data_IF_089604205656
#
_entry.id   IF_089604205656
#
_cell.length_a   1.000
_cell.length_b   1.000
_cell.length_c   1.000
_cell.angle_alpha   90.00
_cell.angle_beta   90.00
_cell.angle_gamma   90.00
#
_symmetry.space_group_name_H-M   'P 1'
#
loop_
_entity.id
_entity.type
_entity.pdbx_description
1 polymer ?
#
# COMPACT_ATOMS: atom_id res chain seq x y z
N UNK A 1 -13.75 -12.47 3.75
CA UNK A 1 -12.33 -12.11 3.18
C UNK A 1 -11.34 -12.59 4.62
N UNK A 2 -10.47 -13.29 3.94
CA UNK A 2 -9.50 -14.33 5.37
C UNK A 2 -8.41 -12.92 5.39
N UNK A 3 -8.05 -13.04 6.89
CA UNK A 3 -7.32 -11.65 7.61
C UNK A 3 -6.21 -11.49 6.98
N UNK A 4 -5.29 -12.55 6.33
CA UNK A 4 -4.17 -12.85 5.73
C UNK A 4 -4.33 -11.94 4.46
N UNK A 5 -5.32 -12.14 3.68
CA UNK A 5 -5.23 -11.17 2.36
C UNK A 5 -5.37 -9.85 2.42
N UNK A 6 -6.01 -9.17 3.57
CA UNK A 6 -6.55 -8.08 4.01
C UNK A 6 -4.91 -7.49 4.33
N UNK A 7 -4.33 -8.19 5.26
CA UNK A 7 -3.62 -7.69 5.57
C UNK A 7 -2.14 -7.37 4.55
N UNK A 8 -1.61 -8.51 3.75
CA UNK A 8 -1.24 -8.44 2.82
C UNK A 8 -1.20 -7.29 1.47
N UNK A 9 -2.68 -7.35 1.30
CA UNK A 9 -2.84 -5.80 0.75
C UNK A 9 -2.78 -4.36 1.03
N UNK A 10 -2.94 -4.43 2.81
CA UNK A 10 -3.05 -3.56 3.31
C UNK A 10 -1.44 -3.15 3.18
N UNK A 11 -0.25 -4.07 3.72
CA UNK A 11 1.31 -4.30 3.42
C UNK A 11 1.70 -4.11 1.79
N UNK A 12 0.82 -4.18 0.75
CA UNK A 12 1.35 -3.56 -0.27
C UNK A 12 0.88 -2.19 -0.65
N UNK A 13 0.05 -1.41 0.19
CA UNK A 13 -0.40 -0.31 0.08
C UNK A 13 1.22 0.41 0.53
N UNK A 14 1.05 0.05 2.05
CA UNK A 14 2.23 1.08 2.60
C UNK A 14 3.56 0.66 2.16
N UNK A 15 3.58 -0.23 1.15
CA UNK A 15 5.15 -0.37 0.83
C UNK A 15 4.59 0.57 -0.33
N UNK A 16 3.96 0.99 -1.41
CA UNK A 16 3.62 2.00 -2.22
C UNK A 16 3.94 3.04 -1.68
N UNK A 17 3.36 3.61 -0.13
CA UNK A 17 3.39 4.77 0.45
C UNK A 17 4.47 5.18 0.79
N UNK A 18 5.61 4.13 1.59
CA UNK A 18 6.86 3.82 1.88
C UNK A 18 8.01 4.66 0.79
N UNK A 19 7.79 4.00 -0.86
CA UNK A 19 8.24 4.36 -1.91
C UNK A 19 7.93 5.73 -2.46
N UNK A 20 7.04 6.29 -2.11
CA UNK A 20 6.80 7.56 -2.24
C UNK A 20 7.46 8.38 -1.42
N UNK A 21 6.97 8.27 -0.12
CA UNK A 21 7.29 8.90 1.30
C UNK A 21 8.92 9.17 0.73
N UNK A 22 9.76 7.80 0.77
CA UNK A 22 11.42 8.16 0.68
C UNK A 22 11.56 9.20 -0.53
N UNK A 23 11.24 9.28 -1.42
CA UNK A 23 11.19 10.52 -2.60
C UNK A 23 10.84 12.00 -1.89
N UNK A 24 10.09 11.90 -0.69
CA UNK A 24 9.74 13.61 -0.47
C UNK A 24 10.31 13.95 1.20
N UNK A 25 11.50 12.98 1.61
CA UNK A 25 11.43 13.14 2.85
C UNK A 25 10.52 13.26 3.85
N UNK A 26 9.47 12.68 4.10
CA UNK A 26 8.28 12.23 4.58
C UNK A 26 8.81 11.19 5.57
N UNK A 27 9.56 11.63 6.59
CA UNK A 27 9.73 10.14 7.64
C UNK A 27 8.77 10.02 8.32
N UNK A 28 8.53 10.92 9.33
CA UNK A 28 7.14 10.97 10.50
C UNK A 28 6.03 10.30 10.02
N UNK A 29 5.36 10.56 8.61
CA UNK A 29 4.28 9.88 8.15
C UNK A 29 4.11 8.45 7.97
N UNK A 30 5.30 8.21 7.39
CA UNK A 30 5.57 6.43 7.69
C UNK A 30 5.72 5.97 9.10
N UNK A 31 6.09 6.54 9.81
CA UNK A 31 5.64 6.01 11.70
C UNK A 31 4.09 6.18 11.65
N UNK A 32 3.47 7.30 11.48
CA UNK A 32 1.70 7.11 11.80
C UNK A 32 1.32 5.81 10.79
N UNK A 33 1.66 5.72 9.76
CA UNK A 33 1.09 4.50 9.36
C UNK A 33 1.75 3.21 9.54
N UNK A 34 2.75 2.94 10.31
CA UNK A 34 3.27 1.74 11.04
C UNK A 34 2.26 1.38 11.95
N UNK A 35 2.01 2.31 12.98
CA UNK A 35 1.20 2.36 13.70
C UNK A 35 -0.20 2.13 13.69
N UNK A 36 -0.62 2.18 12.28
CA UNK A 36 -2.43 1.85 11.71
C UNK A 36 -2.14 0.81 11.77
N UNK A 37 -1.02 -0.04 10.68
CA UNK A 37 -0.74 -1.05 10.21
C UNK A 37 -0.74 -2.73 11.11
N UNK A 38 0.10 -1.75 12.34
CA UNK A 38 0.07 -2.71 13.45
C UNK A 38 -1.26 -3.00 14.50
N UNK A 39 -2.01 -1.87 14.48
CA UNK A 39 -3.54 -1.88 15.16
C UNK A 39 -4.05 -2.89 14.34
N UNK A 40 -4.24 -3.13 13.26
CA UNK A 40 -5.08 -3.64 12.12
C UNK A 40 -4.41 -5.42 12.41
N UNK A 41 -2.90 -5.79 12.61
CA UNK A 41 -2.48 -6.82 13.06
C UNK A 41 -2.60 -7.54 14.33
N UNK A 42 -3.05 -7.18 15.35
CA UNK A 42 -1.98 -7.26 16.95
C UNK A 42 -3.60 -7.42 17.46
N UNK A 43 -5.00 -7.53 16.86
CA UNK A 43 -6.44 -7.67 17.27
C UNK A 43 -6.98 -8.76 16.66
N UNK A 44 -7.39 -9.42 17.51
CA UNK A 44 -8.51 -10.46 16.81
C UNK A 44 -10.09 -10.11 17.15
N UNK A 45 -10.77 -9.29 15.57
CA UNK A 45 -11.75 -8.80 15.53
C UNK A 45 -12.87 -9.75 14.75
N UNK A 46 -14.07 -9.65 15.27
CA UNK A 46 -15.63 -10.87 14.98
C UNK A 46 -15.42 -9.51 13.51
N UNK A 47 -16.64 -9.91 12.87
CA UNK A 47 -16.87 -9.47 11.07
C UNK A 47 -17.30 -7.50 11.16
N UNK A 48 -17.93 -7.65 11.85
CA UNK A 48 -18.34 -6.37 11.79
C UNK A 48 -17.27 -5.41 12.28
N UNK A 49 -16.16 -6.12 13.48
CA UNK A 49 -15.30 -4.89 13.55
C UNK A 49 -14.05 -4.86 12.42
N UNK A 50 -14.38 -5.69 11.89
CA UNK A 50 -13.00 -5.97 10.84
C UNK A 50 -13.63 -4.49 9.35
N UNK A 51 -15.05 -4.33 9.26
CA UNK A 51 -15.66 -3.60 8.57
C UNK A 51 -15.30 -2.34 8.99
N UNK A 52 -15.90 -1.84 10.30
CA UNK A 52 -15.49 -0.73 10.66
C UNK A 52 -14.06 -0.14 10.78
N UNK A 53 -13.18 -1.60 10.82
CA UNK A 53 -11.94 -0.74 11.02
C UNK A 53 -11.11 -0.74 9.69
N UNK A 54 -11.08 -1.47 8.38
CA UNK A 54 -11.34 -1.16 7.30
C UNK A 54 -11.81 0.52 7.12
N UNK A 55 -13.14 0.64 7.41
CA UNK A 55 -13.45 2.01 6.94
C UNK A 55 -12.42 3.44 7.74
N UNK A 56 -11.93 3.07 9.02
CA UNK A 56 -11.48 3.61 9.37
C UNK A 56 -9.96 3.94 9.24
N UNK A 57 -9.07 2.71 8.28
CA UNK A 57 -8.11 2.44 7.77
C UNK A 57 -7.95 3.66 6.90
N UNK A 58 -9.20 3.23 5.79
CA UNK A 58 -9.13 3.93 4.60
C UNK A 58 -9.01 5.40 4.80
N UNK A 59 -9.95 5.77 6.31
CA UNK A 59 -10.49 7.49 6.19
C UNK A 59 -8.75 7.72 6.70
N UNK A 60 -8.21 6.66 7.55
CA UNK A 60 -6.66 7.60 7.73
C UNK A 60 -5.84 8.21 6.82
N UNK A 61 -5.50 6.71 6.23
CA UNK A 61 -4.69 6.72 5.07
C UNK A 61 -5.17 7.75 3.88
N UNK A 62 -6.25 7.85 3.83
CA UNK A 62 -6.66 9.16 2.85
C UNK A 62 -6.52 10.44 3.58
N UNK A 63 -7.16 10.50 4.58
CA UNK A 63 -6.28 12.03 5.59
C UNK A 63 -4.79 12.54 5.22
N UNK A 64 -3.66 11.41 5.41
CA UNK A 64 -2.51 11.52 5.41
C UNK A 64 -1.94 11.44 3.83
N UNK A 65 -2.60 11.07 2.93
CA UNK A 65 -2.26 10.95 1.58
C UNK A 65 -2.76 12.91 1.13
N UNK A 66 -4.02 13.21 1.87
CA UNK A 66 -4.41 14.10 1.35
C UNK A 66 -3.29 15.59 1.88
N UNK A 67 -3.05 15.44 3.29
CA UNK A 67 -2.57 16.04 4.09
C UNK A 67 -0.87 16.64 3.20
N UNK A 68 -0.11 15.73 2.74
CA UNK A 68 0.96 15.38 2.32
C UNK A 68 0.56 15.82 0.29
N UNK A 69 -0.26 15.84 -0.20
CA UNK A 69 -0.72 15.86 -1.59
C UNK A 69 -0.06 14.92 -2.45
N UNK A 70 -0.03 13.87 -1.68
CA UNK A 70 0.82 12.14 -2.73
C UNK A 70 -0.11 11.72 -3.70
N UNK A 71 -1.31 12.00 -3.33
CA UNK A 71 -2.16 12.01 -4.90
C UNK A 71 -1.50 13.14 -6.14
N UNK A 72 -1.20 13.82 -6.07
CA UNK A 72 -0.78 14.85 -7.33
C UNK A 72 1.19 14.37 -7.51
N UNK A 73 1.92 13.57 -6.46
CA UNK A 73 2.57 13.30 -6.52
C UNK A 73 2.78 11.66 -7.23
N UNK A 74 1.78 10.69 -6.98
CA UNK A 74 1.53 9.26 -7.52
C UNK A 74 1.39 9.35 -8.83
N UNK A 75 0.44 11.13 -9.64
CA UNK A 75 -0.17 10.96 -11.03
C UNK A 75 1.55 11.27 -11.40
N UNK A 76 2.16 12.53 -11.09
CA UNK A 76 3.47 12.50 -11.89
C UNK A 76 4.36 11.79 -11.57
N UNK A 77 4.23 10.69 -11.27
CA UNK A 77 5.13 9.23 -11.03
C UNK A 77 4.96 8.67 -12.51
N UNK A 78 3.60 8.43 -12.56
CA UNK A 78 2.30 7.67 -13.64
C UNK A 78 2.97 8.50 -14.72
N UNK A 79 2.78 9.72 -14.75
CA UNK A 79 2.54 10.32 -16.26
C UNK A 79 4.53 10.52 -16.74
N UNK A 80 5.37 9.89 -16.35
CA UNK A 80 6.49 9.98 -16.38
C UNK A 80 7.50 8.47 -16.46
N UNK A 81 7.76 7.90 -17.25
CA UNK A 81 8.54 6.85 -17.60
C UNK A 81 9.88 6.46 -16.88
N UNK A 82 10.59 7.25 -16.87
CA UNK A 82 11.97 7.66 -15.99
C UNK A 82 11.60 8.03 -14.12
N UNK A 83 10.28 8.13 -14.13
CA UNK A 83 9.70 8.06 -12.65
C UNK A 83 8.94 6.83 -11.85
N UNK A 84 8.38 6.42 -12.95
CA UNK A 84 7.56 5.22 -12.61
C UNK A 84 8.91 4.01 -12.77
N UNK A 85 9.48 3.74 -12.92
CA UNK A 85 10.98 2.90 -13.00
C UNK A 85 11.81 2.89 -11.69
N UNK A 86 12.15 4.12 -11.20
CA UNK A 86 12.48 4.81 -10.21
C UNK A 86 11.88 4.42 -8.82
N UNK A 87 10.44 4.34 -9.03
CA UNK A 87 9.24 3.98 -8.56
C UNK A 87 9.38 2.49 -7.99
N UNK A 88 9.01 1.95 -9.07
CA UNK A 88 9.37 0.49 -9.10
C UNK A 88 10.75 -0.27 -8.67
N UNK A 89 11.52 -0.07 -9.25
CA UNK A 89 12.78 -0.19 -8.01
C UNK A 89 12.56 -0.21 -6.68
N UNK A 90 12.33 1.06 -6.31
CA UNK A 90 12.47 1.46 -4.94
C UNK A 90 11.30 0.48 -3.90
N UNK A 91 9.91 0.04 -4.85
CA UNK A 91 8.79 -0.28 -4.35
C UNK A 91 9.57 -2.27 -4.15
N UNK A 92 10.29 -2.91 -4.89
CA UNK A 92 10.95 -3.87 -4.97
C UNK A 92 11.64 -3.89 -3.86
N UNK A 93 12.59 -3.28 -3.86
CA UNK A 93 13.58 -3.12 -3.01
C UNK A 93 12.75 -2.88 -1.27
N UNK A 94 12.55 -2.23 -0.94
CA UNK A 94 11.17 -2.00 0.15
C UNK A 94 10.28 -3.33 0.37
N UNK A 95 9.49 -3.56 -0.78
CA UNK A 95 9.16 -5.07 -0.45
C UNK A 95 10.07 -6.52 -0.22
N UNK A 96 11.20 -6.15 -0.97
CA UNK A 96 12.58 -7.73 -0.81
C UNK A 96 13.17 -7.28 0.67
N UNK A 97 13.26 -5.78 0.76
CA UNK A 97 13.83 -6.05 2.42
C UNK A 97 13.03 -6.39 3.70
N UNK A 98 11.68 -5.97 3.10
CA UNK A 98 10.96 -6.66 4.23
C UNK A 98 10.47 -7.97 4.65
N UNK A 99 11.09 -8.96 3.42
CA UNK A 99 10.67 -10.57 3.46
C UNK A 99 11.04 -11.19 4.62
N UNK A 100 12.12 -10.79 5.31
CA UNK A 100 12.02 -11.47 6.70
C UNK A 100 10.84 -11.65 7.56
N UNK A 101 10.19 -10.56 7.06
CA UNK A 101 8.58 -10.81 7.92
C UNK A 101 7.51 -11.62 6.89
N UNK A 102 7.93 -11.90 5.89
CA UNK A 102 6.88 -12.54 4.29
C UNK A 102 7.20 -13.72 4.13
N UNK A 103 8.63 -14.69 4.57
CA UNK A 103 8.96 -15.85 4.79
C UNK A 103 7.68 -16.66 5.42
N UNK A 104 6.35 -16.43 6.05
CA UNK A 104 5.35 -17.08 6.43
C UNK A 104 4.35 -17.57 5.58
N UNK A 105 4.52 -16.49 4.77
CA UNK A 105 3.45 -16.20 3.16
C UNK A 105 4.33 -17.55 2.40
N UNK A 106 3.87 -19.00 2.46
CA UNK A 106 4.59 -20.17 1.28
C UNK A 106 3.91 -19.97 -0.02
N UNK A 107 3.86 -18.96 -0.47
CA UNK A 107 2.93 -18.57 -1.45
C UNK A 107 3.99 -17.83 -2.75
N UNK A 108 5.07 -17.16 -1.87
CA UNK A 108 6.08 -16.32 -2.73
C UNK A 108 7.05 -17.29 -3.09
N UNK A 109 7.31 -18.17 -3.45
CA UNK A 109 8.61 -18.67 -4.40
C UNK A 109 9.20 -18.37 -5.24
N UNK A 110 10.38 -18.50 -5.77
CA UNK A 110 11.63 -17.71 -6.34
C UNK A 110 11.14 -18.00 -7.53
N UNK A 111 11.32 -16.66 -8.56
CA UNK A 111 11.60 -16.74 -10.12
C UNK A 111 11.78 -15.23 -10.74
N UNK A 112 11.60 -15.36 -11.95
CA UNK A 112 11.80 -14.31 -12.62
C UNK A 112 9.46 -13.73 -12.94
N UNK A 113 9.09 -14.59 -12.60
CA UNK A 113 7.78 -14.20 -12.31
C UNK A 113 7.28 -13.37 -11.27
N UNK A 114 8.06 -13.07 -10.48
CA UNK A 114 8.18 -13.08 -9.16
C UNK A 114 8.22 -10.70 -9.51
N UNK A 115 9.04 -10.61 -10.56
CA UNK A 115 8.76 -9.50 -10.63
C UNK A 115 7.66 -9.18 -11.33
N UNK A 116 7.41 -9.20 -12.47
CA UNK A 116 6.19 -8.89 -13.12
C UNK A 116 5.14 -9.18 -12.40
N UNK A 117 4.85 -9.74 -11.42
CA UNK A 117 3.85 -9.71 -10.40
C UNK A 117 3.51 -8.69 -9.27
N UNK A 118 5.15 -8.65 -9.02
CA UNK A 118 5.51 -7.22 -7.66
C UNK A 118 5.25 -5.76 -8.25
N UNK A 119 5.05 -5.93 -9.99
CA UNK A 119 5.42 -4.70 -10.54
C UNK A 119 3.83 -4.30 -10.89
N UNK A 120 3.42 -5.19 -11.21
CA UNK A 120 1.89 -5.49 -11.27
C UNK A 120 1.17 -4.95 -9.92
N UNK A 121 1.19 -4.91 -8.57
CA UNK A 121 0.52 -4.87 -7.33
C UNK A 121 1.52 -2.82 -7.49
N UNK A 122 2.46 -3.13 -7.77
CA UNK A 122 3.50 -2.00 -7.28
C UNK A 122 2.68 -0.84 -8.28
N UNK A 123 2.11 -1.13 -9.40
CA UNK A 123 1.68 -0.19 -10.55
C UNK A 123 0.00 -0.23 -9.79
N UNK A 124 -0.69 -1.45 -9.60
CA UNK A 124 -1.93 -1.32 -9.13
C UNK A 124 -2.42 -0.26 -8.19
N UNK A 125 -1.32 -0.50 -7.14
CA UNK A 125 -1.10 0.44 -5.65
C UNK A 125 -0.98 2.08 -6.14
N UNK A 126 0.18 2.35 -6.97
CA UNK A 126 0.35 3.84 -7.19
C UNK A 126 -1.16 4.21 -8.09
N UNK A 127 -1.79 3.67 -8.99
CA UNK A 127 -2.87 4.26 -9.37
C UNK A 127 -3.91 4.25 -8.25
N UNK A 128 -4.27 3.22 -7.52
CA UNK A 128 -5.46 3.74 -6.42
C UNK A 128 -4.76 4.89 -5.93
N UNK A 129 -3.79 4.91 -5.37
CA UNK A 129 -3.26 6.50 -4.87
C UNK A 129 -3.71 7.88 -5.51
N UNK A 130 -3.48 7.95 -6.74
CA UNK A 130 -3.53 8.41 -7.71
C UNK A 130 -4.94 8.73 -8.08
N UNK A 131 -5.91 8.13 -7.54
CA UNK A 131 -7.15 8.72 -7.68
C UNK A 131 -7.43 8.67 -6.34
N UNK A 132 -7.34 8.75 -4.98
CA UNK A 132 -7.54 8.97 -3.77
C UNK A 132 -8.15 10.41 -3.07
N UNK A 133 -8.15 11.16 -4.22
CA UNK A 133 -8.93 12.74 -4.32
C UNK A 133 -10.41 12.43 -4.58
N UNK A 134 -10.67 11.56 -4.78
CA UNK A 134 -12.43 11.34 -5.60
C UNK A 134 -13.22 10.32 -5.19
N UNK A 135 -14.19 10.05 -5.23
CA UNK A 135 -14.97 8.78 -4.55
C UNK A 135 -14.63 7.68 -5.05
N UNK A 136 -14.54 7.79 -6.61
CA UNK A 136 -14.19 6.52 -7.37
C UNK A 136 -12.70 5.35 -6.88
N UNK A 137 -11.77 6.60 -6.27
CA UNK A 137 -10.48 5.93 -5.80
C UNK A 137 -10.65 5.39 -4.71
N UNK A 138 -11.73 6.36 -3.53
CA UNK A 138 -11.95 5.81 -1.88
C UNK A 138 -12.72 4.44 -2.55
N UNK A 139 -13.60 3.82 -3.90
CA UNK A 139 -14.06 2.91 -3.79
C UNK A 139 -13.22 2.10 -4.19
N UNK A 140 -12.14 2.43 -5.41
CA UNK A 140 -10.75 1.14 -5.73
C UNK A 140 -9.92 0.87 -4.39
N UNK A 141 -10.32 1.59 -3.60
CA UNK A 141 -9.10 1.25 -2.53
C UNK A 141 -9.92 0.30 -1.40
N UNK A 142 -11.03 0.52 -1.55
CA UNK A 142 -12.44 -0.13 -0.41
C UNK A 142 -12.07 -1.72 -1.26
N UNK A 143 -12.45 -1.56 -2.97
CA UNK A 143 -12.05 -2.98 -3.50
C UNK A 143 -10.74 -3.57 -3.48
N UNK A 144 -10.00 -3.16 -3.24
CA UNK A 144 -8.74 -3.44 -3.23
C UNK A 144 -8.05 -3.84 -2.24
N UNK A 145 -9.16 -3.55 -1.14
CA UNK A 145 -9.35 -4.22 0.40
C UNK A 145 -10.10 -5.70 0.84
N UNK A 146 -10.78 -5.40 0.12
CA UNK A 146 -11.71 -6.03 0.17
C UNK A 146 -11.73 -7.73 -0.69
N UNK A 147 -11.59 -7.62 -1.92
CA UNK A 147 -11.02 -8.69 -2.90
C UNK A 147 -10.45 -9.68 -2.12
#
# INVERSE_FOLDING_TARGET
MRKEILLERIDLLKISLEAIFINQKLKNDIITINYLNNDLRNKSYSKIQRFSLIIAYIHNITKIIRENHITIVAKRIIENDKKIDRYLIKFSYIYFRNKKFYSNYKSLTIGQFQSASINRFAILTIYIISELSNNKGIYKLAKFLSE
#
